data_IF_050156041876
#
_entry.id   IF_050156041876
#
_cell.length_a   1.000
_cell.length_b   1.000
_cell.length_c   1.000
_cell.angle_alpha   90.00
_cell.angle_beta   90.00
_cell.angle_gamma   90.00
#
_symmetry.space_group_name_H-M   'P 1'
#
loop_
_entity.id
_entity.type
_entity.pdbx_description
1 polymer ?
#
# COMPACT_ATOMS: atom_id res chain seq x y z
N UNK A 1 -6.66 -30.43 -0.52
CA UNK A 1 -6.91 -29.55 0.75
C UNK A 1 -6.00 -28.47 1.07
N UNK A 2 -5.70 -27.54 0.21
CA UNK A 2 -4.78 -26.77 0.37
C UNK A 2 -5.36 -24.95 0.89
N UNK A 3 -4.91 -25.05 1.70
CA UNK A 3 -5.32 -23.53 2.38
C UNK A 3 -4.15 -22.63 2.44
N UNK A 4 -4.79 -22.00 1.47
CA UNK A 4 -3.59 -21.01 0.86
C UNK A 4 -3.67 -19.67 1.94
N UNK A 5 -2.26 -19.91 2.77
CA UNK A 5 -2.06 -19.03 3.76
C UNK A 5 -2.04 -17.62 3.27
N UNK A 6 -2.61 -16.81 2.52
CA UNK A 6 -2.67 -15.53 2.22
C UNK A 6 -3.17 -14.61 3.06
N UNK A 7 -3.71 -15.08 4.33
CA UNK A 7 -4.37 -14.20 4.95
C UNK A 7 -3.62 -13.26 6.02
N UNK A 8 -1.83 -13.39 5.70
CA UNK A 8 -1.11 -12.02 6.93
C UNK A 8 -0.40 -11.24 6.14
N UNK A 9 -0.38 -11.33 4.66
CA UNK A 9 0.29 -10.34 3.93
C UNK A 9 0.21 -8.51 3.65
N UNK A 10 -0.52 -8.41 4.73
CA UNK A 10 -1.23 -6.82 4.41
C UNK A 10 -2.16 -6.70 5.47
N UNK A 11 -1.89 -5.90 5.94
CA UNK A 11 -2.70 -4.96 6.88
C UNK A 11 -3.20 -3.69 6.72
N UNK A 12 -4.82 -3.76 7.05
CA UNK A 12 -5.63 -2.48 6.03
C UNK A 12 -6.12 -1.53 7.58
N UNK A 13 -5.97 -0.55 7.40
CA UNK A 13 -6.59 0.16 8.88
C UNK A 13 -8.75 0.40 8.16
N UNK A 14 -8.76 0.81 6.98
CA UNK A 14 -10.16 0.30 6.37
C UNK A 14 -10.37 -0.55 5.14
N UNK A 15 -12.30 -0.60 4.88
CA UNK A 15 -12.10 -1.47 4.09
C UNK A 15 -12.98 -0.57 2.80
N UNK A 16 -12.31 -0.73 1.70
CA UNK A 16 -12.37 -0.24 0.24
C UNK A 16 -13.46 -0.91 -0.63
N UNK A 17 -14.59 -0.55 -0.13
CA UNK A 17 -15.85 -1.04 -1.24
C UNK A 17 -16.02 -0.17 -2.86
N UNK A 18 -16.47 -0.87 -3.23
CA UNK A 18 -16.77 -0.27 -4.76
C UNK A 18 -17.93 0.27 -4.28
N UNK A 19 -18.35 1.07 -5.00
CA UNK A 19 -19.86 1.61 -5.16
C UNK A 19 -21.15 0.84 -6.46
N UNK A 20 -19.83 0.13 -7.74
CA UNK A 20 -20.79 -0.92 -8.45
C UNK A 20 -20.83 -2.21 -7.55
N UNK A 21 -20.82 -2.93 -6.56
CA UNK A 21 -21.58 -3.78 -5.65
C UNK A 21 -22.08 -3.67 -4.86
N UNK A 22 -22.61 -2.58 -3.93
CA UNK A 22 -23.78 -2.07 -3.53
C UNK A 22 -23.87 -0.54 -2.60
N UNK A 23 -24.55 0.13 -2.67
CA UNK A 23 -24.53 1.45 -1.49
C UNK A 23 -23.73 1.56 -0.79
N UNK A 24 -22.65 2.55 -0.45
CA UNK A 24 -21.77 2.25 0.84
C UNK A 24 -22.61 2.79 1.63
N UNK A 25 -22.01 2.54 3.01
CA UNK A 25 -21.98 3.20 4.37
C UNK A 25 -21.58 4.59 3.78
N UNK A 26 -21.88 5.87 4.89
CA UNK A 26 -20.92 7.19 5.07
C UNK A 26 -19.45 6.59 5.09
N UNK A 27 -19.79 5.87 6.32
CA UNK A 27 -18.13 5.61 7.11
C UNK A 27 -17.22 4.66 5.58
N UNK A 28 -18.32 4.10 4.61
CA UNK A 28 -16.90 3.71 3.70
C UNK A 28 -16.73 4.51 2.20
N UNK A 29 -17.92 5.52 2.43
CA UNK A 29 -17.82 6.47 1.41
C UNK A 29 -16.78 7.57 1.97
N UNK A 30 -16.75 7.88 3.01
CA UNK A 30 -15.43 8.47 3.58
C UNK A 30 -14.16 7.86 3.41
N UNK A 31 -13.76 6.45 3.90
CA UNK A 31 -13.22 6.20 3.96
C UNK A 31 -12.55 5.63 2.27
N UNK A 32 -13.12 5.43 1.63
CA UNK A 32 -13.00 5.71 0.04
C UNK A 32 -12.76 7.03 -0.74
N UNK A 33 -13.22 7.84 -0.09
CA UNK A 33 -12.75 9.40 -0.35
C UNK A 33 -11.48 9.83 0.16
N UNK A 34 -11.93 9.05 1.25
CA UNK A 34 -9.46 9.63 1.96
C UNK A 34 -8.90 8.74 1.28
N UNK A 35 -9.21 7.74 0.94
CA UNK A 35 -8.02 6.56 0.44
C UNK A 35 -7.79 7.26 -0.95
N UNK A 36 -8.54 7.63 -2.27
CA UNK A 36 -8.50 8.19 -3.66
C UNK A 36 -7.45 9.99 -3.07
N UNK A 37 -8.27 10.95 -1.77
CA UNK A 37 -7.27 11.91 -1.64
C UNK A 37 -6.06 11.47 -1.62
N UNK A 38 -5.72 10.97 -0.41
CA UNK A 38 -4.32 10.54 -0.29
C UNK A 38 -2.91 10.43 -1.43
N UNK A 39 -3.70 9.82 -2.79
CA UNK A 39 -2.53 9.44 -3.37
C UNK A 39 -2.17 10.63 -4.21
N UNK A 40 -2.54 11.74 -4.56
CA UNK A 40 -2.57 13.41 -4.53
C UNK A 40 -1.34 13.49 -3.41
N UNK A 41 0.02 13.99 -4.24
CA UNK A 41 0.83 14.53 -3.27
C UNK A 41 0.98 15.87 -2.74
N UNK A 42 -0.19 16.67 -3.42
CA UNK A 42 -0.58 17.91 -2.90
C UNK A 42 -2.24 18.17 -1.82
N UNK A 43 -2.58 16.76 -1.49
CA UNK A 43 -3.38 16.37 -0.84
C UNK A 43 -2.95 17.15 0.74
N UNK A 44 -4.26 17.85 1.50
CA UNK A 44 -4.30 18.47 2.78
C UNK A 44 -3.60 17.23 3.99
N UNK A 45 -2.49 18.19 4.40
CA UNK A 45 -1.75 17.93 5.36
C UNK A 45 -2.13 16.45 6.53
N UNK A 46 -3.41 17.40 7.09
CA UNK A 46 -4.25 17.31 7.94
C UNK A 46 -5.02 15.63 7.57
N UNK A 47 -5.61 15.51 6.33
CA UNK A 47 -6.01 14.55 5.76
C UNK A 47 -4.89 12.86 6.05
N UNK A 48 -3.34 13.68 5.51
CA UNK A 48 -2.45 12.38 5.67
C UNK A 48 -2.47 12.12 6.94
N UNK A 49 -1.88 13.03 7.78
CA UNK A 49 -2.11 12.59 9.48
C UNK A 49 -3.00 11.82 9.55
N UNK A 50 -4.34 11.76 9.71
CA UNK A 50 -5.33 11.27 9.76
C UNK A 50 -5.57 9.34 9.55
N UNK A 51 -5.42 9.53 7.82
CA UNK A 51 -5.14 8.31 7.45
C UNK A 51 -3.64 7.40 8.05
N UNK A 52 -2.67 8.18 8.29
CA UNK A 52 -1.36 7.90 8.75
C UNK A 52 -1.47 7.20 10.72
N UNK A 53 -2.14 7.84 10.99
CA UNK A 53 -2.86 7.64 12.72
C UNK A 53 -3.53 6.54 12.62
N UNK A 54 -4.22 6.20 11.68
CA UNK A 54 -5.00 4.83 11.83
C UNK A 54 -4.12 4.06 11.00
N UNK A 55 -3.48 4.11 10.35
CA UNK A 55 -2.33 3.01 9.59
C UNK A 55 -1.23 3.09 10.85
N UNK A 56 -0.84 3.74 11.75
CA UNK A 56 0.24 3.49 12.87
C UNK A 56 -0.18 2.38 13.98
N UNK A 57 -1.53 2.65 14.28
CA UNK A 57 -2.39 1.39 14.74
C UNK A 57 -2.51 0.20 14.80
N UNK A 58 -1.72 -0.38 13.39
CA UNK A 58 -1.45 -1.73 12.93
C UNK A 58 0.01 -2.20 13.00
N UNK A 59 0.68 -1.10 13.29
CA UNK A 59 2.19 -1.33 13.84
C UNK A 59 2.36 -2.02 15.18
N UNK A 60 2.70 -2.89 15.36
CA UNK A 60 2.88 -3.32 16.73
C UNK A 60 3.82 -3.44 17.74
N UNK A 61 4.30 -1.81 18.13
CA UNK A 61 5.71 -1.39 18.39
C UNK A 61 6.56 -1.50 18.40
N UNK A 62 7.05 -2.70 17.50
CA UNK A 62 8.41 -3.06 17.39
C UNK A 62 9.20 -1.88 16.54
N UNK A 63 10.20 -2.04 16.21
CA UNK A 63 11.20 -0.99 14.97
C UNK A 63 11.01 -1.92 13.99
N UNK A 64 10.74 -1.09 13.23
CA UNK A 64 10.28 -1.66 11.82
C UNK A 64 10.66 -0.63 10.86
N UNK A 65 10.66 -1.05 9.41
CA UNK A 65 11.03 -0.54 8.49
C UNK A 65 9.89 -0.08 7.30
N UNK A 66 9.61 1.26 7.23
CA UNK A 66 8.24 1.78 6.28
C UNK A 66 9.10 1.95 4.97
N UNK A 67 8.59 0.92 3.80
CA UNK A 67 8.90 1.54 2.29
C UNK A 67 7.77 1.95 1.41
N UNK A 68 7.98 2.61 1.07
CA UNK A 68 6.69 3.75 0.37
C UNK A 68 6.86 2.78 -1.11
N UNK A 69 6.06 2.36 -1.61
CA UNK A 69 5.49 1.50 -2.39
C UNK A 69 5.33 2.67 -3.83
N UNK A 70 6.03 2.37 -4.97
CA UNK A 70 6.16 3.27 -6.33
C UNK A 70 4.58 3.21 -6.93
N UNK A 71 4.47 3.90 -7.32
CA UNK A 71 2.66 4.50 -7.92
C UNK A 71 3.23 3.42 -9.47
N UNK A 72 2.20 3.97 -10.37
CA UNK A 72 2.07 2.84 -11.47
C UNK A 72 3.03 3.81 -12.61
N UNK A 73 3.27 5.28 -11.94
CA UNK A 73 3.99 5.93 -13.31
C UNK A 73 6.15 6.24 -12.62
N UNK A 74 5.68 5.34 -11.16
CA UNK A 74 7.29 5.66 -10.56
C UNK A 74 7.34 6.00 -9.58
N UNK A 75 6.64 6.95 -9.29
CA UNK A 75 6.41 8.13 -8.27
C UNK A 75 6.82 7.14 -6.80
N UNK A 76 7.02 7.71 -5.71
CA UNK A 76 6.94 7.38 -4.29
C UNK A 76 6.50 8.70 -3.79
N UNK A 77 6.24 9.81 -4.36
CA UNK A 77 5.75 10.91 -3.40
C UNK A 77 4.85 10.67 -2.75
N UNK A 78 3.68 10.14 -2.85
CA UNK A 78 2.18 10.35 -2.52
C UNK A 78 2.66 9.17 -1.01
N UNK A 79 2.93 8.02 -1.15
CA UNK A 79 3.19 7.07 -0.21
C UNK A 79 4.67 7.22 0.66
N UNK A 80 5.59 8.33 0.10
CA UNK A 80 6.81 8.78 0.97
C UNK A 80 6.23 9.25 1.96
N UNK A 81 5.14 10.28 1.94
CA UNK A 81 4.98 11.19 2.83
C UNK A 81 3.74 10.74 3.55
N UNK A 82 2.86 9.76 3.02
CA UNK A 82 2.26 9.02 4.20
C UNK A 82 2.71 8.08 4.78
N UNK A 83 4.31 7.83 4.30
CA UNK A 83 5.28 6.39 5.28
C UNK A 83 5.59 7.79 6.18
N UNK A 84 5.91 9.00 5.68
CA UNK A 84 6.69 10.11 7.33
C UNK A 84 5.30 10.36 8.00
N UNK A 85 4.38 10.52 7.83
CA UNK A 85 3.07 10.71 8.12
C UNK A 85 3.20 9.52 9.74
N UNK A 86 3.08 7.94 9.43
CA UNK A 86 2.87 7.15 10.24
C UNK A 86 4.30 6.88 11.10
N UNK A 87 5.30 7.30 10.30
CA UNK A 87 6.81 7.57 11.16
C UNK A 87 6.72 8.92 12.11
N UNK A 88 6.01 9.49 12.45
CA UNK A 88 5.52 10.26 13.44
C UNK A 88 5.31 10.09 14.44
N UNK A 89 3.59 9.02 13.99
CA UNK A 89 2.88 8.57 14.99
C UNK A 89 3.52 7.53 15.07
N UNK A 90 4.49 7.01 14.84
CA UNK A 90 5.43 5.12 15.41
C UNK A 90 6.41 5.64 15.42
N UNK A 91 7.24 5.89 16.46
CA UNK A 91 8.51 6.75 17.01
C UNK A 91 9.62 5.33 16.91
N UNK A 92 9.05 3.92 16.50
CA UNK A 92 10.12 3.25 16.44
C UNK A 92 9.91 2.39 14.70
N UNK A 93 9.40 3.39 14.43
CA UNK A 93 9.66 3.05 12.02
C UNK A 93 10.73 4.57 11.97
N UNK A 94 11.27 3.71 11.05
CA UNK A 94 11.83 4.18 9.80
C UNK A 94 11.72 4.26 8.56
N UNK A 95 11.57 5.56 7.75
CA UNK A 95 11.54 5.28 6.28
C UNK A 95 12.19 5.65 5.30
N UNK A 96 12.67 4.24 4.32
CA UNK A 96 13.20 3.98 3.43
C UNK A 96 13.02 3.87 1.95
N UNK A 97 13.28 4.80 1.12
CA UNK A 97 12.73 4.98 -0.11
C UNK A 97 14.08 3.76 -1.11
N UNK A 98 13.87 2.60 -0.73
CA UNK A 98 14.25 1.82 -1.20
C UNK A 98 13.94 0.94 -2.48
N UNK A 99 12.62 1.21 -2.94
CA UNK A 99 11.82 1.03 -4.09
C UNK A 99 11.87 1.59 -5.41
N UNK A 100 12.31 1.29 -6.28
CA UNK A 100 12.24 1.97 -7.65
C UNK A 100 11.10 0.96 -8.63
N UNK A 101 10.40 2.14 -9.35
CA UNK A 101 9.71 1.17 -10.55
C UNK A 101 10.39 1.39 -12.02
N UNK A 102 10.82 0.21 -12.72
CA UNK A 102 11.99 0.69 -14.09
C UNK A 102 10.80 0.96 -14.99
N UNK A 103 9.71 0.67 -15.16
CA UNK A 103 8.86 0.84 -16.66
C UNK A 103 7.53 1.27 -15.84
N UNK A 104 6.73 2.56 -16.36
CA UNK A 104 5.45 3.05 -16.18
C UNK A 104 4.61 1.40 -16.19
N UNK A 105 3.54 1.52 -15.96
CA UNK A 105 2.54 0.45 -16.32
C UNK A 105 0.78 1.38 -16.24
N UNK A 106 0.16 0.21 -16.49
CA UNK A 106 -1.14 0.83 -16.59
C UNK A 106 -1.95 0.82 -14.92
N UNK A 107 -2.47 1.89 -14.51
CA UNK A 107 -3.09 2.16 -13.51
C UNK A 107 -4.02 0.86 -13.21
N UNK A 108 -4.54 0.49 -11.80
CA UNK A 108 -4.91 -0.81 -11.74
C UNK A 108 -6.54 0.08 -11.79
N UNK A 109 -6.90 1.10 -11.88
CA UNK A 109 -8.54 1.65 -12.21
C UNK A 109 -8.49 1.54 -13.70
N UNK A 110 -7.60 1.94 -14.57
CA UNK A 110 -7.33 1.76 -16.43
C UNK A 110 -7.79 0.69 -16.71
N UNK A 111 -6.92 -0.54 -15.85
CA UNK A 111 -6.87 -1.58 -16.61
C UNK A 111 -8.21 -2.06 -16.02
N UNK A 112 -8.86 -2.29 -15.19
CA UNK A 112 -10.09 -2.48 -14.61
C UNK A 112 -11.73 -1.68 -15.53
N UNK A 113 -11.37 0.08 -15.94
CA UNK A 113 -12.01 0.30 -17.31
C UNK A 113 -11.68 -0.47 -18.70
N UNK A 114 -10.38 -0.83 -18.65
CA UNK A 114 -10.85 -2.00 -19.96
C UNK A 114 -10.75 -3.00 -19.75
N UNK A 115 -11.33 -3.62 -18.70
CA UNK A 115 -12.00 -4.55 -18.78
C UNK A 115 -10.49 -5.78 -18.78
N UNK A 116 -9.12 -5.31 -18.65
CA UNK A 116 -8.12 -6.26 -18.78
C UNK A 116 -7.65 -6.87 -17.32
N UNK A 117 -6.78 -7.85 -17.57
CA UNK A 117 -6.70 -8.41 -16.07
C UNK A 117 -5.60 -7.76 -15.51
N UNK A 118 -5.72 -8.26 -14.13
CA UNK A 118 -4.61 -7.03 -13.40
C UNK A 118 -3.26 -7.80 -13.99
N UNK A 119 -2.24 -7.09 -13.68
CA UNK A 119 -0.74 -7.02 -14.18
C UNK A 119 -0.28 -7.88 -12.92
N UNK A 120 0.94 -8.89 -13.27
CA UNK A 120 0.81 -10.04 -12.45
C UNK A 120 1.97 -9.04 -12.09
N UNK A 121 2.35 -9.56 -10.65
CA UNK A 121 3.41 -9.36 -10.00
C UNK A 121 4.90 -9.22 -10.33
N UNK A 122 5.39 -10.21 -11.32
CA UNK A 122 6.95 -9.79 -11.74
C UNK A 122 6.79 -8.90 -13.11
N UNK A 123 5.58 -8.32 -13.86
CA UNK A 123 5.10 -7.51 -14.34
C UNK A 123 5.23 -5.90 -13.97
N UNK A 124 5.05 -5.53 -12.54
CA UNK A 124 4.87 -4.60 -12.26
C UNK A 124 6.50 -3.60 -12.28
N UNK A 125 7.01 -4.83 -12.58
CA UNK A 125 8.89 -3.69 -12.79
C UNK A 125 9.03 -3.00 -11.40
N UNK A 126 9.11 -3.34 -10.24
CA UNK A 126 9.50 -2.76 -9.01
C UNK A 126 10.20 -3.80 -8.64
N UNK A 127 11.56 -2.74 -7.85
CA UNK A 127 13.17 -3.57 -7.96
C UNK A 127 13.72 -2.35 -6.69
N UNK A 128 14.38 -3.23 -6.28
CA UNK A 128 15.17 -2.13 -5.30
C UNK A 128 16.14 -1.34 -5.86
N UNK A 129 16.45 -0.24 -5.39
CA UNK A 129 16.79 1.18 -6.13
C UNK A 129 18.64 0.62 -5.86
N UNK A 130 19.42 0.63 -6.60
CA UNK A 130 21.08 0.20 -6.97
C UNK A 130 21.93 0.94 -6.00
N UNK A 131 21.19 2.81 -6.09
CA UNK A 131 21.72 4.01 -4.83
C UNK A 131 20.78 3.98 -3.67
N UNK A 132 19.93 2.92 -3.62
CA UNK A 132 18.86 2.97 -2.19
C UNK A 132 19.71 3.33 -1.51
N UNK A 133 19.09 3.36 0.56
CA UNK A 133 19.65 3.21 1.34
C UNK A 133 19.44 1.85 1.78
N UNK A 134 20.62 1.54 2.74
CA UNK A 134 20.77 0.57 3.15
C UNK A 134 19.05 -0.23 4.35
N UNK A 135 18.65 -0.99 4.41
CA UNK A 135 17.11 -1.23 4.96
C UNK A 135 17.98 -2.31 5.96
N UNK A 136 17.94 -2.02 6.67
CA UNK A 136 17.81 -3.18 8.24
C UNK A 136 17.28 -3.84 8.46
N UNK A 137 17.77 -5.28 8.95
CA UNK A 137 17.05 -6.67 8.81
C UNK A 137 15.62 -6.37 9.76
N UNK A 138 15.18 -6.12 9.62
CA UNK A 138 13.59 -6.43 10.87
C UNK A 138 12.69 -5.97 9.80
N UNK A 139 11.38 -6.19 10.79
CA UNK A 139 10.08 -6.09 10.35
C UNK A 139 9.72 -5.05 9.44
N UNK A 140 9.39 -5.36 8.24
CA UNK A 140 9.38 -4.51 6.66
C UNK A 140 7.93 -4.11 6.69
N UNK A 141 7.60 -2.99 6.53
CA UNK A 141 6.16 -3.11 5.86
C UNK A 141 5.73 -1.93 4.39
N UNK A 142 5.61 -2.28 3.60
CA UNK A 142 5.48 -1.44 2.42
C UNK A 142 4.08 -1.01 1.96
N UNK A 143 4.48 0.33 2.40
CA UNK A 143 3.24 1.44 2.43
C UNK A 143 2.55 1.91 1.31
N UNK A 144 1.26 1.56 1.09
CA UNK A 144 0.68 2.11 -0.09
C UNK A 144 -1.03 2.31 0.27
N UNK A 145 -1.88 3.42 -0.17
CA UNK A 145 -3.02 3.41 -0.53
C UNK A 145 -3.80 2.54 -0.17
N UNK A 146 -4.07 2.13 -1.31
CA UNK A 146 -5.21 0.90 -1.62
C UNK A 146 -4.71 -0.28 -1.88
N UNK A 147 -4.99 -1.14 -1.39
CA UNK A 147 -5.11 -2.81 -2.11
C UNK A 147 -6.20 -2.94 -2.92
N UNK A 148 -5.86 -3.08 -4.30
CA UNK A 148 -6.86 -3.66 -5.22
C UNK A 148 -7.08 -5.68 -5.25
N UNK A 149 -5.34 -5.20 -6.06
CA UNK A 149 -5.30 -6.94 -6.64
C UNK A 149 -4.61 -7.67 -5.10
N UNK A 150 -3.34 -6.88 -4.98
CA UNK A 150 -2.55 -7.29 -3.95
C UNK A 150 -1.34 -7.48 -4.78
N UNK A 151 -1.17 -7.47 -5.73
CA UNK A 151 0.10 -7.94 -6.75
C UNK A 151 1.18 -6.73 -7.22
N UNK A 152 0.70 -5.15 -6.22
CA UNK A 152 1.62 -4.43 -6.08
C UNK A 152 2.36 -5.04 -4.54
N UNK A 153 1.78 -5.16 -3.95
CA UNK A 153 2.23 -5.88 -2.77
C UNK A 153 3.71 -7.32 -2.90
N UNK A 154 2.43 -7.92 -4.19
CA UNK A 154 3.35 -9.05 -4.14
C UNK A 154 4.31 -8.93 -4.59
N UNK A 155 4.77 -8.06 -5.75
CA UNK A 155 5.59 -7.32 -6.47
C UNK A 155 6.89 -6.98 -5.63
N UNK A 156 6.41 -5.74 -4.76
CA UNK A 156 7.69 -5.49 -3.49
C UNK A 156 8.15 -6.42 -2.89
N UNK A 157 6.89 -7.19 -2.56
CA UNK A 157 7.81 -8.55 -1.90
C UNK A 157 9.02 -9.31 -2.23
N UNK A 158 8.70 -9.46 -4.01
CA UNK A 158 10.16 -10.35 -4.91
C UNK A 158 10.97 -9.36 -4.64
N UNK A 159 10.74 -7.83 -5.13
CA UNK A 159 12.18 -7.55 -5.09
C UNK A 159 13.05 -7.48 -3.56
N UNK A 160 12.13 -8.09 -2.26
CA UNK A 160 12.73 -8.13 -0.96
C UNK A 160 12.92 -9.41 -0.29
N UNK A 161 12.90 -10.64 -1.47
CA UNK A 161 12.94 -11.82 -1.77
C UNK A 161 12.09 -12.46 -0.62
N UNK A 162 11.12 -11.91 -0.78
CA UNK A 162 9.60 -12.66 0.03
C UNK A 162 9.09 -11.98 1.31
N UNK A 163 10.22 -11.10 1.62
CA UNK A 163 9.97 -10.45 2.64
C UNK A 163 8.73 -9.20 2.99
N UNK A 164 8.39 -9.10 4.06
CA UNK A 164 8.02 -7.81 4.35
C UNK A 164 6.14 -7.74 3.75
N UNK A 165 5.41 -7.40 4.78
CA UNK A 165 4.10 -7.19 4.84
C UNK A 165 3.61 -5.86 4.35
N UNK A 166 2.43 -5.64 3.29
CA UNK A 166 1.67 -4.50 3.04
C UNK A 166 1.03 -4.28 4.53
N UNK A 167 1.31 -2.35 4.74
CA UNK A 167 0.79 -1.82 4.95
C UNK A 167 -0.12 -1.12 4.01
N UNK A 168 -1.87 -0.40 4.66
CA UNK A 168 -2.74 -0.02 3.32
C UNK A 168 -3.38 0.81 4.48
N UNK A 169 -3.82 1.96 4.05
CA UNK A 169 -5.09 2.65 4.27
C UNK A 169 -6.19 1.59 4.10
N UNK A 170 -6.67 1.30 3.02
CA UNK A 170 -7.81 0.16 2.40
C UNK A 170 -7.36 -0.38 1.63
N UNK A 171 -8.25 -1.85 2.02
CA UNK A 171 -8.09 -3.08 0.74
C UNK A 171 -9.31 -3.51 0.51
N UNK A 172 -9.40 -3.59 -0.89
CA UNK A 172 -10.73 -3.77 -1.14
C UNK A 172 -10.99 -4.66 -1.62
N UNK A 173 -10.03 -6.40 -0.88
CA UNK A 173 -10.40 -7.30 -0.70
C UNK A 173 -11.57 -8.07 0.27
N UNK A 174 -11.33 -7.15 1.30
CA UNK A 174 -12.46 -7.79 2.36
C UNK A 174 -13.91 -8.17 2.55
N UNK A 175 -14.33 -8.22 1.09
CA UNK A 175 -15.84 -8.79 0.87
C UNK A 175 -16.21 -10.10 0.48
N UNK A 176 -14.22 -10.77 -0.29
CA UNK A 176 -14.30 -12.09 -0.65
C UNK A 176 -14.43 -13.36 0.71
N UNK A 177 -14.47 -13.03 1.76
CA UNK A 177 -14.68 -13.77 3.08
C UNK A 177 -15.37 -14.18 4.03
N UNK A 178 -16.75 -13.52 4.22
CA UNK A 178 -18.00 -13.83 4.67
C UNK A 178 -19.04 -14.68 3.56
#
# INVERSE_FOLDING_TARGET
MHSTCTDRLTKAAKRYVSPSTRPLTTAEAEARALAQLIKDPACDADLVAAAAREMARLIDGEYCNLIPVPDHTGSTVANARLACAIAYCAPHAEVFEALMRTTETESACERHRKRLPPIRPEDHNIRRRADGPLVPLRKTYFVDNVLTSGNTIAACRLAFLGLGTGLVYADAHHDARN
#
